data_IF_617888440764
#
_entry.id   IF_617888440764
#
_cell.length_a   1.000
_cell.length_b   1.000
_cell.length_c   1.000
_cell.angle_alpha   90.00
_cell.angle_beta   90.00
_cell.angle_gamma   90.00
#
_symmetry.space_group_name_H-M   'P 1'
#
loop_
_entity.id
_entity.type
_entity.pdbx_description
1 polymer ?
#
# COMPACT_ATOMS: atom_id res chain seq x y z
N UNK A 1 -43.42 6.21 41.55
CA UNK A 1 -42.72 7.06 42.38
C UNK A 1 -41.32 5.52 42.31
N UNK A 2 -41.54 4.26 42.49
CA UNK A 2 -40.54 3.45 41.98
C UNK A 2 -39.70 3.06 40.74
N UNK A 3 -40.76 3.42 39.81
CA UNK A 3 -39.97 3.10 38.31
C UNK A 3 -39.47 4.16 37.96
N UNK A 4 -39.24 5.42 38.48
CA UNK A 4 -38.63 6.90 37.65
C UNK A 4 -37.32 6.36 38.68
N UNK A 5 -37.27 6.05 39.76
CA UNK A 5 -35.96 5.88 40.75
C UNK A 5 -35.07 4.60 39.96
N UNK A 6 -35.55 3.38 39.30
CA UNK A 6 -35.13 2.56 38.62
C UNK A 6 -34.86 3.15 37.05
N UNK A 7 -35.43 3.75 36.20
CA UNK A 7 -35.39 4.20 35.06
C UNK A 7 -34.11 5.37 35.19
N UNK A 8 -33.85 6.19 36.37
CA UNK A 8 -32.73 6.81 36.36
C UNK A 8 -31.54 5.78 36.79
N UNK A 9 -31.68 4.91 37.67
CA UNK A 9 -30.53 4.54 37.92
C UNK A 9 -29.99 3.23 36.59
N UNK A 10 -30.95 2.70 36.10
CA UNK A 10 -30.53 2.54 34.95
C UNK A 10 -29.53 3.40 33.54
N UNK A 11 -29.88 4.69 33.48
CA UNK A 11 -29.88 5.93 32.66
C UNK A 11 -28.56 6.17 33.39
N UNK A 12 -28.39 6.12 34.83
CA UNK A 12 -26.84 6.79 35.75
C UNK A 12 -26.17 4.97 35.27
N UNK A 13 -26.11 3.84 35.52
CA UNK A 13 -25.08 2.98 35.11
C UNK A 13 -25.04 3.01 33.44
N UNK A 14 -25.70 2.84 32.87
CA UNK A 14 -25.50 3.37 31.42
C UNK A 14 -24.16 3.99 30.89
N UNK A 15 -24.45 5.43 31.71
CA UNK A 15 -23.66 6.50 31.53
C UNK A 15 -21.94 6.21 32.49
N UNK A 16 -22.38 5.37 33.24
CA UNK A 16 -21.08 5.18 33.93
C UNK A 16 -20.21 4.25 32.80
N UNK A 17 -20.81 3.09 32.25
CA UNK A 17 -20.13 2.27 31.56
C UNK A 17 -19.61 3.28 29.77
N UNK A 18 -19.75 4.19 29.85
CA UNK A 18 -19.05 4.83 28.33
C UNK A 18 -17.96 5.43 28.96
N UNK A 19 -17.58 5.80 30.29
CA UNK A 19 -16.08 6.28 30.68
C UNK A 19 -14.85 5.40 30.38
N UNK A 20 -15.19 4.21 29.97
CA UNK A 20 -13.92 3.28 29.79
C UNK A 20 -13.10 3.15 28.56
N UNK A 21 -13.61 3.33 27.77
CA UNK A 21 -13.22 3.39 26.36
C UNK A 21 -12.45 4.17 25.50
N UNK A 22 -12.00 4.99 26.86
CA UNK A 22 -10.00 5.91 25.98
C UNK A 22 -9.13 4.53 25.82
N UNK A 23 -8.82 5.13 24.66
CA UNK A 23 -7.58 3.78 24.29
C UNK A 23 -6.34 4.96 25.37
N UNK A 24 -5.33 3.77 25.17
CA UNK A 24 -4.15 4.51 26.16
C UNK A 24 -2.80 4.31 24.52
N UNK A 25 -1.93 5.62 25.59
CA UNK A 25 -1.37 6.02 24.38
C UNK A 25 0.07 4.82 24.14
N UNK A 26 0.47 3.91 23.63
CA UNK A 26 1.97 3.44 23.28
C UNK A 26 2.11 4.08 22.68
N UNK A 27 3.58 4.61 23.54
CA UNK A 27 4.82 5.73 22.32
C UNK A 27 5.78 4.97 22.92
N UNK A 28 6.69 5.43 21.78
CA UNK A 28 8.38 4.41 22.03
C UNK A 28 9.06 5.05 20.66
N UNK A 29 10.67 4.68 20.85
CA UNK A 29 11.48 4.68 19.83
C UNK A 29 12.03 3.64 19.09
N UNK A 30 12.27 4.21 17.90
CA UNK A 30 12.85 2.74 16.93
C UNK A 30 13.86 3.50 16.04
N UNK A 31 14.97 2.39 16.78
CA UNK A 31 16.31 2.89 16.16
C UNK A 31 17.03 1.21 15.33
N UNK A 32 17.89 1.62 14.75
CA UNK A 32 18.93 0.51 14.17
C UNK A 32 20.08 -0.36 15.21
N UNK A 33 20.43 -0.97 14.60
CA UNK A 33 21.37 -1.59 15.54
C UNK A 33 22.59 -0.92 15.98
N UNK A 34 22.93 0.10 15.39
CA UNK A 34 23.98 1.03 15.75
C UNK A 34 22.80 2.17 16.97
N UNK A 35 21.90 1.98 17.38
CA UNK A 35 21.21 3.13 17.70
C UNK A 35 20.99 4.29 17.23
N UNK A 36 20.88 4.22 16.13
CA UNK A 36 20.45 5.64 15.09
C UNK A 36 18.94 5.38 14.47
N UNK A 37 18.30 6.98 14.98
CA UNK A 37 16.80 7.01 15.06
C UNK A 37 16.56 6.44 13.97
N UNK A 38 15.37 5.51 13.56
CA UNK A 38 14.77 5.57 12.06
C UNK A 38 13.60 5.85 12.15
N UNK A 39 13.63 7.10 10.78
CA UNK A 39 12.59 7.80 10.86
C UNK A 39 11.46 6.78 9.53
N UNK A 40 10.25 7.26 9.66
CA UNK A 40 9.19 6.82 8.90
C UNK A 40 9.07 5.42 9.09
N UNK A 41 9.71 4.47 9.94
CA UNK A 41 8.98 2.83 10.23
C UNK A 41 7.41 3.08 10.26
N UNK A 42 6.53 1.90 9.52
CA UNK A 42 5.36 1.70 9.83
C UNK A 42 5.17 0.80 10.98
N UNK A 43 4.59 1.15 11.98
CA UNK A 43 3.79 0.55 13.36
C UNK A 43 2.81 -0.01 12.77
N UNK A 44 2.24 -1.20 12.51
CA UNK A 44 1.10 -1.98 12.16
C UNK A 44 0.56 -2.75 13.36
N UNK A 45 -0.71 -2.64 14.26
CA UNK A 45 -1.90 -3.17 15.29
C UNK A 45 -1.97 -4.41 14.32
N UNK A 46 -1.77 -5.67 14.17
CA UNK A 46 -2.88 -6.78 13.33
C UNK A 46 -4.36 -7.14 14.23
N UNK A 47 -3.71 -6.63 15.34
CA UNK A 47 -5.37 -6.71 16.30
C UNK A 47 -6.37 -5.73 15.97
N UNK A 48 -5.40 -4.54 16.71
CA UNK A 48 -6.88 -3.68 16.40
C UNK A 48 -6.51 -2.74 14.93
N UNK A 49 -5.94 -3.83 13.76
CA UNK A 49 -6.27 -3.17 12.44
C UNK A 49 -5.81 -1.42 12.16
N UNK A 50 -5.44 -0.87 12.89
CA UNK A 50 -4.72 0.61 13.18
C UNK A 50 -3.11 1.07 13.10
N UNK A 51 -2.63 1.60 12.36
CA UNK A 51 -1.16 2.03 12.14
C UNK A 51 -1.02 3.23 12.55
N UNK A 52 1.05 3.80 12.86
CA UNK A 52 1.10 4.98 12.77
C UNK A 52 2.48 4.31 12.32
N UNK A 53 3.49 5.98 12.26
CA UNK A 53 4.78 5.85 11.12
C UNK A 53 5.64 6.37 12.63
N UNK A 54 6.99 6.62 12.12
CA UNK A 54 7.80 7.14 13.48
C UNK A 54 8.25 8.54 12.42
N UNK A 55 8.18 9.40 13.42
CA UNK A 55 8.97 10.59 13.06
C UNK A 55 10.27 10.61 12.56
N UNK A 56 10.82 11.90 12.07
CA UNK A 56 12.28 12.24 11.82
C UNK A 56 13.25 11.58 12.76
N UNK A 57 12.36 11.87 13.98
CA UNK A 57 13.91 11.37 15.42
C UNK A 57 13.41 9.74 15.96
N UNK A 58 12.93 9.16 15.03
CA UNK A 58 12.36 7.34 15.07
C UNK A 58 11.17 7.43 16.06
N UNK A 59 10.60 8.33 16.92
CA UNK A 59 9.68 8.55 17.61
C UNK A 59 8.40 7.94 16.88
N UNK A 60 7.61 7.38 17.85
CA UNK A 60 5.92 7.42 17.33
C UNK A 60 5.14 6.78 18.39
N UNK A 61 3.76 7.35 17.89
CA UNK A 61 2.97 7.39 19.10
C UNK A 61 1.73 6.52 18.51
N UNK A 62 1.15 5.49 19.23
CA UNK A 62 -0.39 4.81 18.83
C UNK A 62 -1.08 4.66 19.71
N UNK A 63 -2.48 5.28 19.42
CA UNK A 63 -3.50 4.85 20.87
C UNK A 63 -4.11 3.44 20.10
N UNK A 64 -3.98 2.43 21.29
CA UNK A 64 -4.84 1.03 21.69
C UNK A 64 -6.03 1.16 22.51
N UNK A 65 -7.23 0.44 22.12
CA UNK A 65 -7.81 -0.12 23.20
C UNK A 65 -6.66 -1.15 24.11
N UNK A 66 -6.96 -1.33 25.88
CA UNK A 66 -6.57 -2.18 26.61
C UNK A 66 -6.25 -3.67 26.37
N UNK A 67 -5.40 -4.19 26.70
CA UNK A 67 -5.33 -5.51 25.88
C UNK A 67 -4.31 -6.13 25.75
N UNK A 68 -4.39 -7.13 24.52
CA UNK A 68 -3.13 -7.61 24.40
C UNK A 68 -3.13 -7.42 22.56
N UNK A 69 -1.82 -7.13 22.42
CA UNK A 69 -1.84 -6.32 20.63
C UNK A 69 -0.36 -6.76 20.44
N UNK A 70 -0.48 -7.42 18.75
CA UNK A 70 0.73 -8.12 17.87
C UNK A 70 0.71 -6.87 16.99
N UNK A 71 2.27 -6.39 17.16
CA UNK A 71 2.72 -4.99 16.52
C UNK A 71 3.39 -5.74 15.25
N UNK A 72 3.66 -4.95 14.84
CA UNK A 72 4.60 -5.21 13.05
C UNK A 72 5.10 -4.08 13.09
N UNK A 73 6.49 -3.76 12.99
CA UNK A 73 7.37 -2.79 12.94
C UNK A 73 8.47 -3.10 11.41
N UNK A 74 7.87 -2.32 10.60
CA UNK A 74 8.50 -2.36 8.62
C UNK A 74 9.08 -1.56 8.39
N UNK A 75 9.92 -1.23 8.01
CA UNK A 75 10.58 -0.51 6.74
C UNK A 75 11.32 -0.95 5.67
N UNK A 76 11.60 -0.69 4.75
CA UNK A 76 12.32 -0.95 3.73
C UNK A 76 13.57 -0.64 3.93
N UNK A 77 14.50 -2.17 3.88
CA UNK A 77 15.69 -2.20 4.05
C UNK A 77 16.13 -2.62 5.10
N UNK A 78 14.99 -2.72 5.76
CA UNK A 78 15.21 -3.60 7.29
C UNK A 78 13.99 -5.06 7.36
N UNK A 79 14.86 -5.54 8.51
CA UNK A 79 13.73 -7.10 8.47
C UNK A 79 12.43 -6.70 9.49
N UNK A 80 11.41 -7.04 8.90
CA UNK A 80 10.49 -6.74 9.91
C UNK A 80 10.44 -7.51 11.33
N UNK A 81 9.56 -6.82 12.40
CA UNK A 81 9.65 -7.32 13.70
C UNK A 81 8.26 -7.13 14.37
N UNK A 82 8.04 -8.46 14.77
CA UNK A 82 7.03 -8.32 15.20
C UNK A 82 7.15 -8.31 16.80
N UNK A 83 5.98 -7.85 17.49
CA UNK A 83 6.40 -7.34 19.25
C UNK A 83 4.88 -7.62 19.77
N UNK A 84 4.59 -8.54 20.90
CA UNK A 84 3.34 -8.24 21.34
C UNK A 84 3.77 -7.27 22.54
N UNK A 85 3.04 -6.53 22.84
CA UNK A 85 2.50 -5.69 23.73
C UNK A 85 0.89 -6.19 24.45
N UNK A 86 0.91 -5.62 25.63
CA UNK A 86 -0.39 -5.66 26.83
C UNK A 86 -0.36 -4.39 27.39
N UNK A 87 -1.53 -3.57 26.57
CA UNK A 87 -1.68 -2.28 26.86
C UNK A 87 -2.91 -2.58 28.05
N UNK A 88 -2.63 -1.66 29.15
CA UNK A 88 -2.63 -1.18 30.45
C UNK A 88 -3.87 0.02 30.74
N UNK A 89 -3.69 0.17 31.23
CA UNK A 89 -4.59 1.68 32.13
C UNK A 89 -3.26 2.81 31.93
N UNK A 90 -2.27 1.98 32.07
CA UNK A 90 -1.23 3.38 32.07
C UNK A 90 -0.28 3.68 30.90
N UNK A 91 -0.01 4.56 30.19
CA UNK A 91 0.59 4.66 29.01
C UNK A 91 1.75 3.72 28.77
N UNK A 92 2.16 2.70 27.66
CA UNK A 92 2.98 2.19 27.50
C UNK A 92 4.08 2.51 26.81
N UNK A 93 5.61 2.34 27.25
CA UNK A 93 6.56 3.09 26.42
C UNK A 93 7.51 2.32 26.18
N UNK A 94 8.37 1.98 24.53
CA UNK A 94 8.62 0.97 24.42
C UNK A 94 10.00 1.04 23.16
N UNK A 95 11.02 0.71 23.42
CA UNK A 95 11.75 0.87 23.04
C UNK A 95 11.82 -0.26 21.52
N UNK A 96 11.90 0.12 20.27
CA UNK A 96 12.50 -1.45 18.95
C UNK A 96 13.79 -1.11 18.30
N UNK A 97 14.67 -2.12 18.28
CA UNK A 97 15.59 -1.99 17.13
C UNK A 97 14.98 -2.53 16.53
N UNK A 98 15.12 -2.55 15.05
CA UNK A 98 15.35 -2.96 13.84
C UNK A 98 16.59 -3.52 13.05
N UNK A 99 17.13 -4.73 12.38
CA UNK A 99 18.40 -5.23 12.05
C UNK A 99 17.71 -4.38 10.05
N UNK A 100 19.19 -4.31 10.11
CA UNK A 100 19.51 -4.30 8.53
C UNK A 100 18.58 -5.80 7.69
N UNK A 101 18.43 -5.67 6.59
CA UNK A 101 17.82 -6.41 5.53
C UNK A 101 19.24 -7.06 4.79
N UNK A 102 19.24 -8.12 5.12
CA UNK A 102 20.70 -9.12 4.37
C UNK A 102 19.97 -9.22 3.06
N UNK A 103 20.72 -9.02 1.93
CA UNK A 103 20.65 -9.24 0.62
C UNK A 103 21.14 -10.56 0.27
N UNK A 104 20.66 -11.70 0.35
CA UNK A 104 21.52 -12.57 -0.30
C UNK A 104 21.45 -12.70 -2.22
N UNK A 105 22.82 -12.63 -2.29
CA UNK A 105 22.78 -12.25 -4.20
C UNK A 105 22.98 -14.20 -4.59
N UNK A 106 21.76 -14.32 -5.43
CA UNK A 106 21.34 -15.41 -5.92
C UNK A 106 23.13 -15.31 -6.82
N UNK A 107 23.38 -17.00 -6.97
CA UNK A 107 24.35 -17.27 -7.22
C UNK A 107 24.10 -17.23 -8.51
N UNK A 108 24.15 -16.60 -10.21
CA UNK A 108 24.00 -15.97 -11.62
C UNK A 108 24.27 -17.70 -12.16
N UNK A 109 22.97 -18.13 -12.09
CA UNK A 109 23.44 -19.74 -13.29
C UNK A 109 23.91 -18.97 -14.15
N UNK A 110 24.92 -18.50 -15.05
CA UNK A 110 25.14 -18.30 -16.23
C UNK A 110 24.73 -18.66 -16.97
N UNK A 111 23.24 -18.37 -17.73
CA UNK A 111 22.59 -19.19 -18.82
C UNK A 111 23.31 -18.79 -20.08
N UNK A 112 23.39 -19.18 -21.02
CA UNK A 112 24.10 -19.42 -22.33
C UNK A 112 23.49 -18.13 -23.14
N UNK A 113 23.17 -16.98 -22.73
CA UNK A 113 22.42 -15.48 -23.25
C UNK A 113 22.63 -14.43 -22.20
N UNK A 114 23.12 -14.70 -21.27
CA UNK A 114 23.83 -13.73 -20.66
C UNK A 114 22.86 -12.04 -20.48
N UNK A 115 21.47 -13.00 -20.22
CA UNK A 115 20.59 -11.95 -19.86
C UNK A 115 20.51 -12.20 -17.89
N UNK A 116 20.02 -10.90 -17.46
CA UNK A 116 20.03 -10.91 -16.04
C UNK A 116 18.48 -11.24 -15.63
N UNK A 117 18.62 -12.32 -14.42
CA UNK A 117 17.41 -12.56 -13.72
C UNK A 117 16.27 -11.70 -13.78
N UNK A 118 16.58 -10.61 -13.76
CA UNK A 118 15.59 -9.68 -13.29
C UNK A 118 14.65 -9.43 -14.67
N UNK A 119 15.36 -9.89 -15.76
CA UNK A 119 14.25 -9.93 -16.86
C UNK A 119 13.55 -10.63 -17.02
N UNK A 120 13.22 -12.03 -16.06
CA UNK A 120 12.64 -12.91 -16.42
C UNK A 120 11.62 -12.83 -15.47
N UNK A 121 11.85 -12.08 -14.00
CA UNK A 121 11.16 -12.18 -12.94
C UNK A 121 10.50 -11.17 -13.58
N UNK A 122 10.59 -9.91 -14.02
CA UNK A 122 9.90 -8.71 -14.78
C UNK A 122 9.32 -9.47 -15.62
N UNK A 123 9.05 -10.23 -16.47
CA UNK A 123 8.20 -10.62 -17.49
C UNK A 123 7.16 -11.27 -17.36
N UNK A 124 7.14 -12.10 -15.95
CA UNK A 124 6.24 -12.90 -15.30
C UNK A 124 5.29 -12.02 -14.58
N UNK A 125 5.67 -10.57 -13.25
CA UNK A 125 5.05 -9.64 -12.46
C UNK A 125 4.35 -8.79 -13.81
N UNK A 126 4.99 -8.68 -14.71
CA UNK A 126 4.24 -7.74 -16.25
C UNK A 126 3.08 -8.69 -16.69
N UNK A 127 3.13 -10.18 -16.60
CA UNK A 127 2.09 -11.49 -17.24
C UNK A 127 1.22 -10.99 -16.44
N UNK A 128 1.76 -10.60 -15.15
CA UNK A 128 0.20 -10.92 -13.79
C UNK A 128 -0.05 -10.05 -13.24
N UNK A 129 0.08 -8.72 -13.49
CA UNK A 129 -0.37 -7.30 -13.40
C UNK A 129 -1.65 -7.28 -13.77
N UNK A 130 -2.43 -7.42 -14.99
CA UNK A 130 -3.79 -7.79 -14.93
C UNK A 130 -4.49 -8.24 -14.08
N UNK A 131 -3.94 -9.59 -13.57
CA UNK A 131 -4.66 -9.86 -12.61
C UNK A 131 -4.82 -9.22 -11.25
N UNK A 132 -3.34 -8.93 -10.86
CA UNK A 132 -3.29 -7.93 -9.60
C UNK A 132 -4.29 -6.67 -9.25
N UNK A 133 -4.55 -6.07 -10.93
CA UNK A 133 -5.00 -5.05 -10.89
C UNK A 133 -7.08 -4.88 -10.64
N UNK A 134 -7.21 -6.52 -11.57
CA UNK A 134 -8.75 -6.93 -11.42
C UNK A 134 -9.34 -7.78 -10.30
N UNK A 135 -8.28 -8.14 -9.20
CA UNK A 135 -8.29 -9.06 -8.37
C UNK A 135 -9.33 -8.62 -7.19
N UNK A 136 -9.74 -7.09 -6.79
CA UNK A 136 -10.42 -6.49 -5.94
C UNK A 136 -11.35 -6.00 -7.04
N UNK A 137 -12.99 -6.27 -6.48
CA UNK A 137 -14.16 -5.68 -7.30
C UNK A 137 -14.50 -4.37 -6.51
N UNK A 138 -14.30 -4.37 -5.45
CA UNK A 138 -14.65 -3.42 -4.33
C UNK A 138 -13.70 -3.49 -3.23
N UNK A 139 -13.51 -2.29 -2.97
CA UNK A 139 -12.88 -2.03 -1.40
C UNK A 139 -13.65 -0.74 -0.64
N UNK A 140 -13.45 -0.86 0.65
CA UNK A 140 -13.65 0.77 1.18
C UNK A 140 -12.18 0.42 2.39
N UNK A 141 -11.66 1.46 2.12
CA UNK A 141 -10.42 1.55 3.24
C UNK A 141 -11.06 3.04 4.22
N UNK A 142 -9.81 3.07 5.14
CA UNK A 142 -9.76 4.69 5.91
C UNK A 142 -8.12 4.70 5.63
N UNK A 143 -8.18 5.87 5.34
CA UNK A 143 -6.52 6.85 4.98
C UNK A 143 -6.44 8.11 5.77
N UNK A 144 -4.97 7.33 6.57
CA UNK A 144 -4.23 8.10 7.94
C UNK A 144 -3.58 9.04 6.95
N UNK A 145 -3.28 10.38 6.96
CA UNK A 145 -2.47 11.65 6.53
C UNK A 145 -2.17 11.94 7.10
N UNK A 146 -0.27 11.86 6.82
CA UNK A 146 0.31 13.38 8.16
C UNK A 146 1.59 13.35 7.20
N UNK A 147 1.49 15.00 6.87
CA UNK A 147 2.18 15.56 6.10
C UNK A 147 3.16 16.86 6.70
N UNK A 148 3.65 16.86 6.32
CA UNK A 148 4.63 18.59 6.80
C UNK A 148 5.51 18.84 5.28
N UNK A 149 5.40 20.37 5.13
CA UNK A 149 5.83 21.20 4.23
C UNK A 149 6.21 22.04 4.90
N UNK A 150 8.09 22.77 4.09
CA UNK A 150 8.67 23.89 4.49
C UNK A 150 8.92 24.15 2.92
N UNK A 151 8.88 25.90 2.38
CA UNK A 151 9.26 26.80 1.25
C UNK A 151 10.52 26.56 2.07
N UNK A 152 11.86 26.41 1.66
CA UNK A 152 13.33 26.73 1.99
C UNK A 152 13.92 28.02 1.22
N UNK A 153 13.60 28.17 -0.01
CA UNK A 153 13.86 29.53 -1.01
C UNK A 153 12.49 30.14 -1.67
N UNK A 154 12.57 31.62 -1.27
CA UNK A 154 11.73 32.68 -2.08
C UNK A 154 12.45 33.74 -2.44
N UNK A 155 12.42 33.86 -3.75
CA UNK A 155 12.79 35.36 -4.27
C UNK A 155 12.59 36.20 -3.72
N UNK A 156 13.48 37.70 -3.25
CA UNK A 156 13.52 38.37 -2.66
C UNK A 156 12.12 39.59 -3.10
N UNK A 157 12.19 39.99 -4.47
CA UNK A 157 11.07 40.53 -4.99
C UNK A 157 9.68 39.95 -4.50
N UNK A 158 9.39 38.82 -4.34
CA UNK A 158 7.85 38.13 -4.07
C UNK A 158 7.81 37.66 -2.77
N UNK A 159 9.19 37.48 -2.06
CA UNK A 159 8.90 37.50 -0.58
C UNK A 159 7.88 38.57 0.05
N UNK A 160 7.65 39.54 0.19
CA UNK A 160 7.17 40.74 1.25
C UNK A 160 5.50 40.71 0.54
N UNK A 161 5.57 40.15 -0.61
CA UNK A 161 3.93 39.78 -0.83
C UNK A 161 3.60 38.42 -0.65
N UNK A 162 4.18 37.76 -1.03
CA UNK A 162 3.79 36.29 -0.08
C UNK A 162 3.98 35.99 1.28
N UNK A 163 4.41 36.57 1.80
CA UNK A 163 4.56 36.78 3.54
C UNK A 163 3.26 37.40 4.07
N UNK A 164 2.73 38.46 3.26
CA UNK A 164 1.76 39.27 3.63
C UNK A 164 0.37 38.50 3.27
N UNK A 165 0.36 38.29 2.08
CA UNK A 165 -0.98 37.60 1.41
C UNK A 165 -1.30 36.08 1.38
N UNK A 166 -0.18 35.07 1.64
CA UNK A 166 -0.22 33.84 2.18
C UNK A 166 0.27 33.30 3.64
N UNK A 167 0.56 34.31 3.99
CA UNK A 167 1.29 33.82 5.47
C UNK A 167 2.29 32.79 5.48
N UNK A 168 3.00 32.65 4.38
CA UNK A 168 4.03 31.71 4.36
C UNK A 168 5.43 32.28 4.84
N UNK A 169 6.25 31.76 5.74
CA UNK A 169 6.96 31.47 6.12
C UNK A 169 8.29 31.19 5.37
N UNK A 170 9.57 31.56 5.29
CA UNK A 170 10.96 30.79 4.58
C UNK A 170 10.51 30.26 6.14
N UNK A 171 11.20 28.55 5.91
CA UNK A 171 12.09 27.77 6.99
C UNK A 171 11.20 27.49 7.60
N UNK A 172 9.76 28.04 8.10
CA UNK A 172 8.81 27.45 8.89
C UNK A 172 8.41 25.98 8.20
N UNK A 173 7.92 25.07 9.33
CA UNK A 173 7.63 23.87 8.80
C UNK A 173 6.16 24.11 9.23
N UNK A 174 5.17 23.94 8.29
CA UNK A 174 3.93 23.25 7.96
C UNK A 174 3.34 21.67 8.73
N UNK A 175 2.65 21.89 8.94
CA UNK A 175 1.90 20.29 8.68
C UNK A 175 0.24 20.46 8.94
N UNK A 176 0.40 18.91 8.16
CA UNK A 176 -1.30 18.15 8.02
C UNK A 176 -1.99 17.16 8.22
N UNK A 177 -2.69 16.91 8.95
CA UNK A 177 -3.17 15.74 9.43
C UNK A 177 -4.74 15.68 8.92
N UNK A 178 -4.98 14.18 7.89
CA UNK A 178 -6.70 14.27 7.97
C UNK A 178 -6.68 12.52 7.56
N UNK A 179 -8.29 12.37 8.49
CA UNK A 179 -8.57 11.14 8.58
C UNK A 179 -9.32 10.83 7.43
N UNK A 180 -9.52 10.35 6.11
CA UNK A 180 -10.04 10.12 5.02
C UNK A 180 -10.90 8.57 4.98
N UNK A 181 -12.02 8.36 4.50
CA UNK A 181 -12.24 7.50 3.69
C UNK A 181 -12.47 7.46 2.31
N UNK A 182 -11.64 5.84 2.00
CA UNK A 182 -11.98 5.67 0.40
C UNK A 182 -12.67 4.72 0.13
N UNK A 183 -13.81 4.73 -1.12
CA UNK A 183 -14.19 3.76 -1.37
C UNK A 183 -13.96 3.05 -3.02
N UNK A 184 -13.04 2.44 -3.34
CA UNK A 184 -12.73 2.06 -4.79
C UNK A 184 -14.03 0.99 -5.20
N UNK A 185 -14.48 1.16 -6.81
CA UNK A 185 -15.08 0.13 -7.32
C UNK A 185 -14.52 0.10 -8.47
N UNK A 186 -14.44 -1.13 -9.18
CA UNK A 186 -14.13 -1.43 -10.84
C UNK A 186 -15.13 -0.67 -11.73
N UNK A 187 -13.94 -0.26 -13.20
CA UNK A 187 -13.02 -0.31 -13.50
C UNK A 187 -12.06 0.70 -12.83
N UNK A 188 -12.70 1.99 -11.91
CA UNK A 188 -11.88 2.64 -11.71
C UNK A 188 -12.07 3.80 -10.75
N UNK A 189 -13.50 3.27 -10.49
CA UNK A 189 -14.28 4.26 -9.76
C UNK A 189 -13.67 4.77 -8.41
N UNK A 190 -13.32 5.80 -8.01
CA UNK A 190 -13.03 6.10 -6.52
C UNK A 190 -14.09 7.55 -5.88
N UNK A 191 -14.25 7.24 -4.90
CA UNK A 191 -15.09 8.38 -3.97
C UNK A 191 -14.04 8.16 -3.10
N UNK A 192 -13.83 9.73 -2.52
CA UNK A 192 -13.08 10.30 -0.94
C UNK A 192 -14.16 11.11 -0.13
N UNK A 193 -13.83 10.53 0.56
CA UNK A 193 -14.69 11.52 2.24
C UNK A 193 -13.92 12.27 2.93
N UNK A 194 -13.37 13.11 3.49
CA UNK A 194 -12.74 14.00 4.47
C UNK A 194 -13.41 13.76 5.80
N UNK A 195 -12.79 12.62 6.70
CA UNK A 195 -13.68 12.73 8.27
C UNK A 195 -13.05 13.82 9.29
N UNK A 196 -12.13 13.93 8.84
CA UNK A 196 -11.11 15.04 9.72
C UNK A 196 -9.90 15.69 9.04
N UNK A 197 -9.83 17.02 8.83
CA UNK A 197 -8.72 17.55 8.77
C UNK A 197 -8.69 18.96 9.61
N UNK A 198 -6.92 18.59 9.72
CA UNK A 198 -6.01 19.53 10.38
C UNK A 198 -5.29 20.11 9.67
N UNK A 199 -4.67 21.15 9.55
CA UNK A 199 -3.68 21.57 8.53
C UNK A 199 -3.63 23.37 9.41
N UNK A 200 -2.22 23.48 9.30
CA UNK A 200 -1.53 24.71 9.35
C UNK A 200 -0.98 25.20 8.01
N UNK A 201 -0.92 24.35 7.36
CA UNK A 201 -0.83 24.38 5.74
C UNK A 201 -1.65 25.89 5.15
N UNK A 202 -0.73 27.25 4.78
CA UNK A 202 -1.78 28.13 4.29
C UNK A 202 -1.83 28.50 2.74
N UNK A 203 -1.66 27.24 2.16
CA UNK A 203 -2.04 26.49 0.32
C UNK A 203 -2.46 26.17 0.29
N UNK A 204 -3.65 26.10 -0.40
CA UNK A 204 -4.46 25.31 -1.42
C UNK A 204 -4.22 24.40 -2.04
N UNK A 205 -2.76 24.60 -3.02
CA UNK A 205 -2.03 24.20 -4.09
C UNK A 205 -1.21 23.03 -3.57
N UNK A 206 -0.88 22.53 -2.13
CA UNK A 206 0.25 22.18 -1.49
C UNK A 206 0.14 20.61 -2.57
N UNK A 207 1.03 19.92 -3.12
CA UNK A 207 1.05 18.54 -3.41
C UNK A 207 -0.29 17.73 -3.14
N UNK A 208 -0.73 17.02 -3.63
CA UNK A 208 -2.08 15.97 -2.95
C UNK A 208 -1.69 14.52 -2.83
N UNK A 209 -1.57 14.09 -1.60
CA UNK A 209 -0.91 13.00 -1.93
C UNK A 209 -1.99 11.76 -2.12
N UNK A 210 -2.95 11.97 -1.81
CA UNK A 210 -4.21 11.29 -2.45
C UNK A 210 -4.28 10.83 -3.76
N UNK A 211 -3.54 11.42 -5.16
CA UNK A 211 -3.42 11.26 -6.25
C UNK A 211 -2.78 10.05 -5.87
N UNK A 212 -1.91 9.69 -5.28
CA UNK A 212 -0.65 8.81 -5.33
C UNK A 212 -1.67 7.47 -4.76
N UNK A 213 -2.26 7.76 -3.50
CA UNK A 213 -2.46 6.64 -2.45
C UNK A 213 -3.94 6.11 -3.89
N UNK A 214 -4.57 6.97 -4.43
CA UNK A 214 -5.29 6.38 -5.27
C UNK A 214 -4.90 5.96 -6.59
N UNK A 215 -3.86 6.15 -7.03
CA UNK A 215 -3.04 5.61 -8.02
C UNK A 215 -3.25 4.28 -8.03
N UNK A 216 -2.87 2.92 -9.33
CA UNK A 216 -2.65 1.66 -9.46
C UNK A 216 -1.54 1.49 -9.86
N UNK A 217 -0.23 1.43 -9.09
CA UNK A 217 1.10 1.17 -9.90
C UNK A 217 1.05 -0.19 -11.50
N UNK A 218 -0.10 -1.17 -11.23
CA UNK A 218 -0.19 -2.06 -12.10
C UNK A 218 -0.86 -1.39 -13.40
N UNK A 219 -1.27 -0.73 -13.28
CA UNK A 219 -1.95 0.31 -14.53
C UNK A 219 -0.41 0.45 -15.71
N UNK A 220 -0.91 0.76 -16.70
CA UNK A 220 -0.07 1.66 -17.46
C UNK A 220 0.66 2.10 -17.22
N UNK A 221 0.60 3.74 -16.33
CA UNK A 221 1.05 4.84 -16.11
C UNK A 221 0.59 4.48 -14.40
N UNK A 222 1.32 4.98 -13.43
CA UNK A 222 1.18 5.66 -12.07
C UNK A 222 1.40 6.74 -11.93
N UNK A 223 0.65 7.79 -11.44
CA UNK A 223 0.78 9.06 -11.71
C UNK A 223 0.96 9.75 -12.74
N UNK A 224 0.83 9.84 -13.74
CA UNK A 224 0.85 9.95 -15.04
C UNK A 224 2.43 9.27 -15.87
N UNK A 225 3.04 9.04 -14.95
CA UNK A 225 5.01 8.43 -15.21
C UNK A 225 4.54 6.77 -15.82
N UNK A 226 4.96 6.18 -16.64
CA UNK A 226 5.30 4.63 -17.26
C UNK A 226 5.39 4.14 -16.01
N UNK A 227 4.22 3.18 -16.10
CA UNK A 227 4.51 2.04 -14.73
C UNK A 227 5.94 1.30 -15.19
N UNK A 228 6.69 0.76 -14.25
CA UNK A 228 7.51 -0.35 -14.42
C UNK A 228 7.20 -1.93 -14.76
N UNK A 229 5.82 -1.64 -14.33
CA UNK A 229 4.88 -3.00 -14.38
C UNK A 229 3.84 -2.90 -15.55
N UNK A 230 4.00 -2.24 -16.93
CA UNK A 230 3.39 -1.51 -17.99
C UNK A 230 3.74 -2.83 -18.78
N UNK A 231 3.17 -3.78 -20.29
CA UNK A 231 3.50 -4.06 -20.83
C UNK A 231 4.46 -3.55 -21.68
N UNK A 232 4.81 -2.47 -21.67
CA UNK A 232 6.01 -1.26 -22.33
C UNK A 232 7.27 -0.75 -22.12
N UNK A 233 7.37 -1.47 -20.44
CA UNK A 233 7.93 -1.65 -19.04
C UNK A 233 9.31 -1.32 -20.45
N UNK A 234 9.69 -2.80 -20.84
CA UNK A 234 10.81 -3.25 -21.31
C UNK A 234 11.57 -1.95 -22.42
N UNK A 235 10.30 -1.47 -22.73
CA UNK A 235 11.05 -0.33 -23.69
C UNK A 235 11.30 0.74 -23.58
N UNK A 236 11.26 1.53 -21.97
CA UNK A 236 11.55 2.29 -21.36
C UNK A 236 12.45 2.38 -19.90
N UNK A 237 12.58 0.82 -19.37
CA UNK A 237 13.37 0.47 -18.61
C UNK A 237 14.22 -0.54 -18.69
N UNK A 238 15.21 -0.87 -17.94
CA UNK A 238 16.31 -2.06 -17.71
C UNK A 238 16.00 -2.57 -16.69
N UNK A 239 16.33 -3.45 -16.26
CA UNK A 239 16.07 -4.15 -15.00
C UNK A 239 17.30 -5.36 -14.54
N UNK A 240 17.80 -4.81 -12.99
CA UNK A 240 18.62 -5.46 -12.77
C UNK A 240 18.02 -6.14 -11.19
N UNK A 241 18.89 -7.72 -11.21
CA UNK A 241 18.50 -8.13 -9.77
C UNK A 241 19.76 -7.74 -9.25
N UNK A 242 19.44 -6.84 -7.77
CA UNK A 242 20.58 -6.91 -6.66
C UNK A 242 20.53 -8.08 -5.50
N UNK A 243 19.70 -9.24 -5.55
CA UNK A 243 19.42 -9.82 -4.82
C UNK A 243 18.15 -10.75 -3.86
N UNK A 244 18.07 -11.49 -3.57
CA UNK A 244 16.44 -11.92 -2.48
C UNK A 244 17.16 -11.71 -1.31
N UNK A 245 15.53 -12.02 -0.44
CA UNK A 245 15.59 -11.91 1.21
C UNK A 245 14.26 -12.94 1.26
N UNK A 246 14.24 -13.32 2.54
CA UNK A 246 13.04 -14.47 2.57
C UNK A 246 12.16 -13.49 4.01
N UNK A 247 11.04 -13.25 3.65
CA UNK A 247 9.77 -12.74 4.76
C UNK A 247 9.03 -13.77 4.77
N UNK A 248 8.75 -14.27 6.14
CA UNK A 248 7.41 -14.96 6.51
C UNK A 248 7.08 -16.10 5.32
N UNK A 249 8.43 -16.87 4.82
CA UNK A 249 8.33 -18.07 4.31
C UNK A 249 8.74 -18.11 3.09
N UNK A 250 8.71 -16.32 2.44
CA UNK A 250 8.45 -15.99 1.09
C UNK A 250 9.87 -15.59 0.45
N UNK A 251 10.42 -16.12 -0.50
CA UNK A 251 11.38 -15.02 -1.35
C UNK A 251 10.99 -14.03 -1.35
N UNK A 252 11.75 -12.81 -1.59
CA UNK A 252 11.36 -11.52 -2.47
C UNK A 252 12.27 -10.86 -3.15
N UNK A 253 12.27 -10.67 -3.72
CA UNK A 253 13.31 -10.43 -5.60
C UNK A 253 13.29 -8.79 -5.18
N UNK A 254 15.05 -8.24 -5.14
CA UNK A 254 15.00 -6.90 -4.89
C UNK A 254 14.95 -6.69 -6.55
N UNK A 255 14.71 -5.60 -7.21
CA UNK A 255 15.06 -5.28 -8.69
C UNK A 255 15.10 -3.89 -9.13
N UNK A 256 16.10 -3.65 -9.12
CA UNK A 256 16.90 -2.24 -9.68
C UNK A 256 15.98 -1.76 -10.86
N UNK A 257 15.46 -0.76 -10.97
CA UNK A 257 14.31 0.01 -12.26
C UNK A 257 15.87 0.74 -12.61
N UNK A 258 16.12 0.79 -14.23
CA UNK A 258 16.76 1.86 -14.83
C UNK A 258 15.95 2.72 -15.76
N UNK A 259 15.58 3.71 -15.85
CA UNK A 259 14.88 4.12 -17.13
C UNK A 259 16.43 4.43 -18.25
N UNK A 260 15.79 4.00 -19.43
CA UNK A 260 16.96 4.06 -20.74
C UNK A 260 17.49 5.62 -20.87
N UNK A 261 16.13 6.55 -20.52
CA UNK A 261 16.48 7.83 -20.84
C UNK A 261 15.46 8.76 -19.62
N UNK A 262 16.59 9.60 -19.48
CA UNK A 262 15.88 11.06 -18.42
C UNK A 262 15.34 11.38 -19.04
N UNK A 263 14.18 11.99 -18.24
CA UNK A 263 12.55 12.56 -18.03
C UNK A 263 11.48 12.36 -16.84
N UNK A 264 10.97 13.12 -16.75
CA UNK A 264 9.50 13.37 -15.81
C UNK A 264 8.46 12.50 -16.31
N UNK A 265 9.04 11.58 -17.23
CA UNK A 265 7.20 10.38 -17.50
C UNK A 265 8.12 9.01 -17.22
N UNK A 266 9.34 9.16 -16.44
CA UNK A 266 10.02 7.88 -15.82
C UNK A 266 10.22 7.25 -14.78
N UNK A 267 10.32 6.27 -14.09
CA UNK A 267 10.83 6.30 -12.70
C UNK A 267 12.55 5.39 -12.74
N UNK A 268 12.74 5.57 -11.57
CA UNK A 268 13.98 5.37 -11.12
C UNK A 268 13.78 4.56 -10.04
N UNK A 269 14.65 3.39 -9.11
CA UNK A 269 14.38 3.13 -7.78
C UNK A 269 14.07 1.60 -8.00
N UNK A 270 13.16 1.04 -7.11
CA UNK A 270 13.72 -0.49 -6.38
C UNK A 270 12.43 -0.78 -7.15
N UNK A 271 12.26 -2.47 -7.00
CA UNK A 271 10.59 -2.87 -7.27
C UNK A 271 10.85 -4.71 -6.07
N UNK A 272 10.10 -4.74 -4.97
CA UNK A 272 10.32 -5.99 -3.81
C UNK A 272 9.35 -6.70 -4.62
N UNK A 273 9.72 -7.98 -5.45
CA UNK A 273 8.83 -8.84 -6.04
C UNK A 273 8.36 -9.89 -5.05
N UNK A 274 7.51 -10.81 -5.00
CA UNK A 274 7.15 -11.77 -4.23
C UNK A 274 7.21 -13.22 -5.08
N UNK A 275 8.22 -13.68 -4.53
CA UNK A 275 8.57 -14.95 -5.61
C UNK A 275 7.61 -16.51 -6.20
N UNK A 276 7.20 -16.62 -7.37
CA UNK A 276 6.36 -17.27 -7.20
C UNK A 276 4.63 -16.89 -7.31
N UNK A 277 4.37 -15.79 -6.59
CA UNK A 277 3.22 -14.64 -7.12
C UNK A 277 3.24 -13.65 -7.84
N UNK A 278 3.97 -13.43 -8.19
CA UNK A 278 4.85 -12.40 -8.97
C UNK A 278 3.91 -11.23 -8.92
N UNK A 279 3.65 -10.97 -7.58
CA UNK A 279 3.18 -9.52 -6.98
C UNK A 279 4.14 -8.94 -6.34
N UNK A 280 4.18 -7.18 -6.00
CA UNK A 280 4.74 -6.43 -5.44
C UNK A 280 4.58 -6.70 -3.75
N UNK A 281 5.56 -6.61 -3.17
CA UNK A 281 5.38 -6.75 -1.89
C UNK A 281 5.79 -5.10 -1.36
N UNK A 282 6.91 -4.64 -2.15
CA UNK A 282 7.05 -3.06 -1.96
C UNK A 282 7.07 -2.56 -2.86
N UNK A 283 7.95 -1.36 -3.30
CA UNK A 283 8.52 -0.48 -4.09
C UNK A 283 8.89 0.83 -3.63
N UNK A 284 9.90 1.23 -4.46
CA UNK A 284 10.95 2.88 -4.27
C UNK A 284 10.82 2.82 -5.84
N UNK A 285 9.88 4.19 -5.81
CA UNK A 285 9.95 4.83 -7.10
C UNK A 285 10.24 6.50 -6.87
N UNK A 286 11.36 7.01 -7.78
CA UNK A 286 11.48 8.39 -7.92
C UNK A 286 11.47 8.44 -9.54
N UNK A 287 11.15 10.13 -9.56
CA UNK A 287 10.70 10.76 -10.86
C UNK A 287 11.46 12.14 -10.60
N UNK A 288 12.19 12.42 -11.45
CA UNK A 288 12.62 13.29 -11.74
C UNK A 288 12.52 14.31 -13.04
N UNK A 289 12.20 15.55 -12.49
CA UNK A 289 11.91 16.59 -13.77
C UNK A 289 12.86 17.26 -13.50
N UNK A 290 12.49 18.87 -14.30
CA UNK A 290 13.34 19.93 -14.43
C UNK A 290 13.02 20.79 -13.14
N UNK A 291 11.84 20.59 -12.63
CA UNK A 291 11.26 21.94 -11.54
C UNK A 291 11.50 20.86 -10.08
N UNK A 292 12.57 19.77 -10.02
CA UNK A 292 12.15 18.77 -8.82
C UNK A 292 12.10 17.56 -9.04
N UNK A 293 12.22 16.63 -7.96
CA UNK A 293 11.91 15.35 -7.40
C UNK A 293 10.88 15.02 -6.63
N UNK A 294 10.32 13.55 -7.48
CA UNK A 294 9.17 13.35 -6.95
C UNK A 294 9.37 11.89 -6.64
N UNK A 295 9.31 11.42 -4.70
CA UNK A 295 9.56 10.01 -5.01
C UNK A 295 8.29 9.41 -3.99
N UNK A 296 8.15 8.01 -4.28
CA UNK A 296 7.11 7.14 -3.25
C UNK A 296 7.77 5.43 -2.91
N UNK A 297 7.31 5.64 -1.62
CA UNK A 297 7.68 4.47 -1.49
C UNK A 297 6.61 3.50 -1.16
N UNK A 298 5.92 2.51 -1.34
CA UNK A 298 4.92 1.57 -0.91
C UNK A 298 5.05 0.38 -0.74
N UNK A 299 4.32 0.17 0.69
CA UNK A 299 4.89 -1.46 1.15
C UNK A 299 3.00 -1.41 1.14
N UNK A 300 3.18 -3.12 0.36
CA UNK A 300 1.86 -3.53 0.51
C UNK A 300 2.16 -4.74 1.58
N UNK A 301 0.98 -5.35 2.02
CA UNK A 301 0.31 -6.28 2.84
C UNK A 301 -0.28 -7.33 2.45
N UNK A 302 -0.01 -8.79 2.41
CA UNK A 302 -1.45 -9.65 2.05
C UNK A 302 -2.58 -9.82 3.50
N UNK A 303 -3.55 -9.18 3.16
CA UNK A 303 -4.65 -8.98 3.82
C UNK A 303 -5.36 -10.52 4.53
N UNK A 304 -5.44 -10.81 5.96
CA UNK A 304 -5.22 -12.03 6.32
C UNK A 304 -6.40 -12.52 6.55
N UNK A 305 -7.78 -11.98 6.10
CA UNK A 305 -8.98 -12.80 5.44
C UNK A 305 -8.73 -13.30 4.32
N UNK A 306 -8.24 -12.90 3.34
CA UNK A 306 -7.78 -12.84 1.88
C UNK A 306 -7.06 -13.60 1.82
N UNK A 307 -6.49 -14.58 1.56
CA UNK A 307 -5.38 -15.32 1.54
C UNK A 307 -4.72 -15.20 0.65
N UNK A 308 -4.60 -14.19 -0.37
CA UNK A 308 -4.08 -13.61 -1.75
C UNK A 308 -4.08 -12.43 -2.16
N UNK A 309 -5.14 -11.73 -1.78
CA UNK A 309 -4.97 -10.02 -1.73
C UNK A 309 -3.90 -9.74 -1.40
N UNK A 310 -3.18 -9.00 -1.92
CA UNK A 310 -2.00 -7.48 -1.60
C UNK A 310 -2.52 -6.37 -1.93
N UNK A 311 -2.88 -6.05 -0.84
CA UNK A 311 -2.78 -4.70 -0.83
C UNK A 311 -1.91 -3.49 -0.39
N UNK A 312 -1.80 -2.14 -1.33
CA UNK A 312 -0.94 -1.26 0.16
C UNK A 312 -1.52 -0.99 1.22
N UNK A 313 -0.61 -0.52 2.02
CA UNK A 313 -0.82 -0.12 3.29
C UNK A 313 -0.27 0.82 4.33
N UNK A 314 0.85 1.23 3.27
CA UNK A 314 1.37 3.11 3.65
C UNK A 314 2.31 3.08 2.64
N UNK A 315 1.80 4.39 2.44
CA UNK A 315 3.13 5.51 1.47
C UNK A 315 3.81 6.31 2.32
N UNK A 316 5.25 6.65 1.66
CA UNK A 316 6.04 7.83 2.13
C UNK A 316 6.50 8.65 0.93
N UNK A 317 5.69 9.64 0.64
CA UNK A 317 5.68 10.38 -0.45
C UNK A 317 6.56 11.36 0.28
N UNK A 318 7.53 11.80 -0.60
CA UNK A 318 8.51 12.83 -0.83
C UNK A 318 8.34 13.66 -2.60
N UNK A 319 7.85 15.18 -2.15
CA UNK A 319 8.48 15.95 -3.03
C UNK A 319 9.48 17.25 -2.30
N UNK A 320 10.37 17.50 -3.48
CA UNK A 320 11.49 18.33 -3.23
C UNK A 320 11.64 19.32 -4.75
N UNK A 321 11.86 20.11 -4.36
CA UNK A 321 11.61 21.08 -6.36
C UNK A 321 11.61 22.60 -6.14
N UNK A 322 11.03 23.46 -6.86
CA UNK A 322 10.30 24.69 -6.91
C UNK A 322 9.74 25.14 -8.31
N UNK A 323 9.43 25.95 -8.32
CA UNK A 323 8.69 26.81 -9.55
C UNK A 323 8.82 28.62 -9.40
N UNK A 324 8.88 29.13 -10.57
CA UNK A 324 9.40 30.18 -10.40
C UNK A 324 10.48 31.11 -9.26
N UNK A 325 11.39 30.41 -9.20
CA UNK A 325 12.51 30.63 -8.09
C UNK A 325 12.07 30.24 -6.11
N UNK A 326 10.73 30.02 -6.25
CA UNK A 326 10.99 29.34 -4.98
C UNK A 326 10.76 27.80 -4.75
N UNK A 327 11.31 27.36 -3.87
CA UNK A 327 11.60 25.94 -3.23
C UNK A 327 11.18 25.67 -2.24
N UNK A 328 11.09 24.68 -1.96
CA UNK A 328 10.16 23.57 -1.01
C UNK A 328 10.31 22.26 -1.07
N UNK A 329 10.15 21.82 0.25
CA UNK A 329 9.70 20.02 0.24
C UNK A 329 9.00 20.07 0.96
N UNK A 330 7.99 18.83 0.23
CA UNK A 330 6.44 18.50 1.49
C UNK A 330 7.06 16.84 1.43
N UNK A 331 6.83 16.26 2.26
CA UNK A 331 6.55 14.56 2.83
C UNK A 331 5.25 14.01 3.56
N UNK A 332 4.76 13.04 2.93
CA UNK A 332 3.51 12.82 3.04
C UNK A 332 3.87 11.30 3.66
N UNK A 333 3.17 10.81 4.62
CA UNK A 333 3.10 9.39 5.39
C UNK A 333 1.71 9.39 5.13
N UNK A 334 1.50 8.41 4.32
CA UNK A 334 -0.35 7.44 4.45
C UNK A 334 -0.04 6.27 4.74
N UNK A 335 -1.03 5.97 5.85
CA UNK A 335 -1.60 4.61 6.38
C UNK A 335 -2.98 4.16 6.04
N UNK A 336 -2.87 2.89 5.45
CA UNK A 336 -4.20 2.55 4.77
C UNK A 336 -4.90 1.58 5.49
N UNK A 337 -5.53 1.48 5.97
CA UNK A 337 -6.44 0.72 7.58
C UNK A 337 -7.93 0.47 7.06
N UNK A 338 -8.26 -1.24 7.75
CA UNK A 338 -10.04 -1.10 7.91
C UNK A 338 -10.13 -1.18 6.86
N UNK A 339 -9.61 -1.98 5.65
CA UNK A 339 -9.90 -2.33 4.33
C UNK A 339 -10.99 -3.76 4.19
N UNK A 340 -12.37 -3.20 3.81
CA UNK A 340 -13.52 -4.32 3.72
C UNK A 340 -13.43 -4.52 2.33
N UNK A 341 -13.00 -5.72 1.76
CA UNK A 341 -12.88 -6.38 0.16
C UNK A 341 -13.50 -6.90 -0.24
N UNK A 342 -14.60 -6.55 -1.28
CA UNK A 342 -14.84 -7.79 -1.93
C UNK A 342 -14.33 -7.87 -2.97
N UNK A 343 -13.91 -9.37 -3.38
CA UNK A 343 -13.06 -9.80 -4.51
C UNK A 343 -13.97 -9.71 -5.42
N UNK A 344 -13.41 -10.32 -6.62
CA UNK A 344 -14.21 -10.40 -8.28
C UNK A 344 -14.55 -11.54 -8.35
N UNK A 345 -15.32 -12.40 -8.27
CA UNK A 345 -16.50 -13.30 -8.48
C UNK A 345 -15.66 -13.83 -9.70
N UNK A 346 -15.46 -13.53 -10.85
CA UNK A 346 -15.21 -13.66 -12.10
C UNK A 346 -13.49 -14.27 -12.38
N UNK A 347 -12.49 -13.87 -11.10
CA UNK A 347 -11.52 -14.18 -11.36
C UNK A 347 -11.66 -15.59 -10.14
N UNK A 348 -10.65 -16.37 -11.09
CA UNK A 348 -10.39 -17.47 -10.44
C UNK A 348 -9.10 -17.51 -9.48
N UNK A 349 -9.35 -17.25 -8.33
CA UNK A 349 -8.42 -17.19 -7.25
C UNK A 349 -7.94 -18.41 -6.90
N UNK A 350 -8.11 -19.45 -7.29
CA UNK A 350 -7.67 -20.75 -7.06
C UNK A 350 -6.23 -21.37 -7.36
N UNK A 351 -6.28 -20.67 -8.69
CA UNK A 351 -4.48 -20.96 -9.20
C UNK A 351 -3.53 -19.97 -8.14
N UNK A 352 -3.48 -19.28 -7.57
CA UNK A 352 -2.81 -18.81 -6.76
C UNK A 352 -2.52 -19.61 -5.49
N UNK A 353 -3.79 -19.51 -5.18
CA UNK A 353 -3.63 -20.42 -3.83
C UNK A 353 -3.03 -21.81 -4.02
N UNK A 354 -3.33 -22.06 -5.24
CA UNK A 354 -1.95 -23.17 -5.29
C UNK A 354 -0.95 -23.01 -5.49
N UNK A 355 -0.48 -22.30 -6.01
CA UNK A 355 1.57 -21.86 -6.41
C UNK A 355 1.74 -21.05 -4.70
N UNK A 356 0.95 -20.56 -4.33
CA UNK A 356 0.90 -20.14 -2.48
C UNK A 356 1.01 -21.08 -1.40
N UNK A 357 0.38 -22.42 -1.63
CA UNK A 357 0.51 -23.60 -1.00
C UNK A 357 1.77 -24.24 -0.98
N UNK A 358 1.71 -24.55 -2.20
CA UNK A 358 3.28 -25.17 -3.14
C UNK A 358 4.78 -24.42 -2.65
N UNK A 359 4.75 -23.34 -2.31
CA UNK A 359 5.39 -22.32 -1.36
C UNK A 359 5.92 -22.79 0.36
N UNK A 360 4.62 -22.93 0.68
CA UNK A 360 4.46 -22.83 2.54
C UNK A 360 4.58 -24.54 2.33
N UNK A 361 4.42 -25.35 1.34
CA UNK A 361 4.49 -26.83 1.91
C UNK A 361 5.43 -27.68 1.14
N UNK A 362 6.37 -27.05 0.76
CA UNK A 362 7.85 -27.01 0.78
C UNK A 362 8.50 -27.51 2.52
N UNK A 363 7.80 -26.95 3.18
CA UNK A 363 8.28 -27.13 4.96
C UNK A 363 7.23 -28.38 5.09
N UNK A 364 6.14 -28.87 4.92
CA UNK A 364 5.67 -29.73 5.26
C UNK A 364 5.01 -30.95 3.86
N UNK A 365 4.95 -31.97 4.27
CA UNK A 365 4.69 -33.29 3.13
C UNK A 365 3.23 -32.89 2.66
N UNK A 366 2.92 -32.84 1.08
CA UNK A 366 1.82 -32.93 0.19
C UNK A 366 0.54 -32.97 0.43
N UNK A 367 -0.26 -32.51 0.40
CA UNK A 367 -1.67 -32.76 0.23
C UNK A 367 -2.05 -33.00 -0.92
N UNK A 368 -2.41 -33.76 -1.51
CA UNK A 368 -3.03 -33.70 -3.43
C UNK A 368 -4.37 -33.10 -3.23
N UNK A 369 -4.59 -31.69 -3.89
CA UNK A 369 -6.22 -31.70 -3.72
C UNK A 369 -6.68 -31.23 -5.81
N UNK A 370 -7.10 -32.33 -5.93
CA UNK A 370 -7.42 -32.33 -7.56
C UNK A 370 -8.26 -30.94 -8.06
N UNK A 371 -7.53 -30.12 -8.55
CA UNK A 371 -8.48 -28.82 -8.68
C UNK A 371 -8.10 -29.12 -10.53
N UNK A 372 -9.99 -28.85 -10.84
CA UNK A 372 -10.07 -28.81 -12.30
C UNK A 372 -9.97 -27.73 -13.33
N UNK A 373 -8.81 -27.80 -13.59
CA UNK A 373 -8.14 -26.23 -14.02
C UNK A 373 -9.03 -26.25 -15.59
N UNK A 374 -9.01 -24.84 -16.03
CA UNK A 374 -9.68 -25.09 -16.94
C UNK A 374 -8.35 -24.83 -18.32
N UNK A 375 -8.75 -24.83 -19.25
CA UNK A 375 -7.54 -24.95 -20.23
C UNK A 375 -6.70 -23.81 -20.78
N UNK A 376 -7.09 -22.48 -20.31
CA UNK A 376 -6.48 -21.70 -20.28
C UNK A 376 -5.69 -21.05 -19.17
N UNK A 377 -5.87 -21.55 -17.77
CA UNK A 377 -5.60 -21.77 -16.86
C UNK A 377 -4.06 -22.39 -17.09
N UNK A 378 -4.17 -23.40 -17.41
CA UNK A 378 -3.15 -24.25 -17.63
C UNK A 378 -2.04 -24.01 -18.57
N UNK A 379 -1.90 -23.43 -19.23
CA UNK A 379 -1.95 -22.71 -20.16
C UNK A 379 -0.92 -21.60 -20.04
N UNK A 380 -1.52 -20.67 -18.75
CA UNK A 380 -1.04 -19.56 -18.19
C UNK A 380 0.10 -19.61 -16.79
N UNK A 381 -0.70 -21.17 -16.12
CA UNK A 381 0.22 -21.79 -15.55
C UNK A 381 2.05 -22.35 -15.85
N UNK A 382 1.93 -22.97 -17.39
CA UNK A 382 2.51 -23.40 -17.98
C UNK A 382 3.43 -22.04 -18.31
N UNK A 383 2.96 -21.11 -19.08
CA UNK A 383 3.97 -20.26 -18.64
C UNK A 383 4.46 -19.39 -18.11
N UNK A 384 3.84 -19.24 -16.36
CA UNK A 384 4.17 -18.76 -15.04
C UNK A 384 5.63 -20.09 -14.86
N UNK A 385 5.55 -20.97 -14.85
CA UNK A 385 6.58 -22.19 -14.45
C UNK A 385 7.92 -22.27 -15.00
N UNK A 386 7.78 -21.51 -16.43
CA UNK A 386 8.98 -21.75 -17.32
C UNK A 386 10.49 -20.47 -16.50
N UNK A 387 11.35 -20.87 -16.17
CA UNK A 387 12.47 -20.39 -15.83
C UNK A 387 12.80 -19.17 -16.91
N UNK A 388 12.30 -18.95 -18.27
CA UNK A 388 12.95 -18.41 -18.76
C UNK A 388 11.51 -17.91 -19.77
N UNK A 389 10.91 -16.52 -19.84
CA UNK A 389 9.86 -16.20 -20.72
C UNK A 389 10.06 -15.70 -21.86
N UNK A 390 10.00 -15.63 -23.23
CA UNK A 390 10.60 -14.98 -24.43
C UNK A 390 9.75 -13.49 -24.83
N UNK A 391 9.97 -12.38 -25.11
CA UNK A 391 9.01 -11.57 -25.83
C UNK A 391 7.95 -11.89 -25.87
N UNK A 392 7.53 -12.84 -27.03
CA UNK A 392 6.57 -13.13 -27.28
C UNK A 392 5.87 -14.04 -26.57
N UNK A 393 6.08 -14.93 -25.74
CA UNK A 393 5.36 -15.74 -24.61
C UNK A 393 5.23 -15.03 -23.51
N UNK A 394 5.58 -13.84 -23.07
CA UNK A 394 5.18 -13.04 -22.29
C UNK A 394 4.39 -11.99 -23.06
N UNK A 395 3.56 -11.34 -23.77
CA UNK A 395 3.09 -10.95 -24.64
C UNK A 395 1.23 -11.94 -24.67
N UNK A 396 1.88 -13.21 -24.66
CA UNK A 396 0.45 -14.36 -24.91
C UNK A 396 0.53 -14.40 -23.49
N UNK A 397 1.08 -14.61 -22.42
CA UNK A 397 0.84 -14.26 -21.18
C UNK A 397 -0.08 -13.13 -20.70
N UNK A 398 0.18 -12.54 -20.94
CA UNK A 398 -0.45 -10.95 -20.87
C UNK A 398 -1.69 -11.16 -21.39
N UNK A 399 -1.92 -11.16 -22.74
CA UNK A 399 -3.46 -11.48 -23.54
C UNK A 399 -4.12 -12.92 -23.43
N UNK A 400 -3.37 -13.42 -22.99
CA UNK A 400 -4.33 -14.72 -22.09
C UNK A 400 -4.76 -14.23 -20.83
N UNK A 401 -4.12 -13.89 -19.52
CA UNK A 401 -4.53 -13.31 -18.54
C UNK A 401 -5.83 -12.02 -18.91
N UNK A 402 -5.45 -11.32 -19.92
CA UNK A 402 -6.69 -9.92 -20.66
C UNK A 402 -7.79 -10.69 -20.35
N UNK A 403 -7.90 -12.08 -21.14
CA UNK A 403 -9.30 -12.85 -22.07
C UNK A 403 -9.74 -13.21 -21.18
N UNK A 404 -9.14 -13.93 -20.24
CA UNK A 404 -9.87 -14.19 -18.53
C UNK A 404 -10.62 -13.30 -17.90
N UNK A 405 -9.99 -12.40 -17.98
CA UNK A 405 -10.69 -10.96 -17.17
C UNK A 405 -11.54 -10.61 -17.95
N UNK A 406 -11.44 -10.47 -18.97
CA UNK A 406 -12.43 -10.06 -20.22
C UNK A 406 -13.98 -10.56 -20.29
N UNK A 407 -13.89 -12.01 -20.17
CA UNK A 407 -14.72 -12.92 -20.01
C UNK A 407 -15.68 -12.66 -18.91
N UNK A 408 -14.61 -12.30 -17.87
CA UNK A 408 -15.33 -11.80 -16.78
C UNK A 408 -16.58 -10.81 -16.43
N UNK A 409 -15.42 -9.60 -17.09
CA UNK A 409 -15.89 -8.38 -17.42
C UNK A 409 -17.58 -8.40 -18.47
N UNK A 410 -17.39 -9.40 -18.93
CA UNK A 410 -18.66 -9.64 -19.97
C UNK A 410 -19.66 -10.33 -18.63
N UNK A 411 -19.33 -11.40 -17.91
CA UNK A 411 -20.62 -11.79 -17.28
C UNK A 411 -21.08 -11.57 -16.05
N UNK A 412 -20.07 -10.15 -15.39
CA UNK A 412 -20.80 -9.17 -14.42
C UNK A 412 -21.18 -8.01 -14.81
N UNK A 413 -21.69 -7.66 -16.43
CA UNK A 413 -22.23 -6.58 -16.91
C UNK A 413 -23.92 -7.28 -16.78
N UNK A 414 -23.69 -9.03 -17.42
CA UNK A 414 -24.96 -9.49 -17.05
C UNK A 414 -25.91 -9.64 -16.20
N UNK A 415 -24.94 -10.12 -15.07
CA UNK A 415 -25.16 -10.09 -13.42
C UNK A 415 -25.59 -8.57 -13.14
N UNK A 416 -24.61 -7.54 -13.20
CA UNK A 416 -25.38 -6.14 -12.89
C UNK A 416 -26.78 -5.62 -13.11
N UNK A 417 -27.01 -6.36 -15.13
CA UNK A 417 -27.84 -5.76 -15.26
C UNK A 417 -29.85 -6.53 -14.57
N UNK A 418 -29.17 -7.75 -14.24
CA UNK A 418 -30.24 -8.82 -12.94
C UNK A 418 -29.98 -8.23 -11.78
N UNK A 419 -29.23 -7.63 -11.16
CA UNK A 419 -28.80 -7.51 -9.53
C UNK A 419 -29.81 -5.74 -9.74
N UNK A 420 -29.68 -4.92 -9.97
CA UNK A 420 -30.38 -3.28 -10.52
C UNK A 420 -31.52 -3.41 -9.76
N UNK A 421 -32.55 -4.84 -10.27
CA UNK A 421 -33.68 -5.17 -9.92
C UNK A 421 -34.15 -5.50 -8.34
N UNK A 422 -33.14 -5.73 -7.70
CA UNK A 422 -33.41 -6.09 -6.35
C UNK A 422 -32.78 -5.22 -5.36
N UNK A 423 -31.92 -4.25 -6.09
CA UNK A 423 -31.40 -3.22 -5.11
C UNK A 423 -32.34 -2.00 -4.57
N UNK A 424 -32.83 -1.66 -5.86
CA UNK A 424 -34.07 -0.61 -5.51
C UNK A 424 -34.74 -1.16 -4.34
N UNK A 425 -35.11 -2.32 -3.62
CA UNK A 425 -36.29 -2.81 -2.78
C UNK A 425 -35.47 -2.72 -1.28
N UNK A 426 -33.88 -2.53 -1.53
CA UNK A 426 -33.71 -2.43 -0.23
C UNK A 426 -32.97 -0.86 0.31
N UNK A 427 -33.13 -0.16 -0.67
CA UNK A 427 -32.99 1.24 -0.21
C UNK A 427 -34.04 2.34 0.61
N UNK A 428 -35.43 1.21 1.09
CA UNK A 428 -36.36 1.92 1.60
C UNK A 428 -36.58 1.61 2.79
N UNK A 429 -35.73 1.02 3.34
CA UNK A 429 -35.13 1.17 5.29
C UNK A 429 -34.60 2.03 5.82
N UNK A 430 -34.49 3.51 5.83
CA UNK A 430 -33.92 4.27 6.58
C UNK A 430 -34.24 4.12 7.92
N UNK A 431 -33.08 3.83 8.39
CA UNK A 431 -32.28 3.66 9.79
C UNK A 431 -31.94 5.08 10.50
N UNK A 432 -32.59 4.96 11.25
CA UNK A 432 -32.76 6.45 11.95
C UNK A 432 -32.26 6.63 13.46
N UNK A 433 -31.61 5.21 13.61
CA UNK A 433 -30.66 5.28 14.89
C UNK A 433 -28.93 6.00 14.86
N UNK A 434 -29.01 6.71 13.91
CA UNK A 434 -27.11 7.04 14.05
C UNK A 434 -26.81 8.65 14.44
N UNK A 435 -27.91 9.33 15.44
CA UNK A 435 -27.96 10.32 15.33
C UNK A 435 -28.13 10.16 17.37
N UNK A 436 -27.73 9.65 18.09
CA UNK A 436 -27.61 10.08 19.57
C UNK A 436 -26.49 9.80 20.20
#
# INVERSE_FOLDING_TARGET
>A
MANILTRTFYLFSLMLCSVFAMGQTLSGLITNAKNEPLPYVTIYCETAKIGANSNVDGNFKLKLPEGRHQLVFSSIDYKAKRQEVIIGAEPLEIKVVLEEQNYQLKEVEITTKNVDPAVNIMRKVIGAAPYYRRQVLKYNARVYVKGTGKVTHMPGFIKSAFEKSSKIEVGKAYVTESVNEISFSQPSTYREKVISLKSSMPFEEAPQPMTMVRGNIYNTSYTEVVSPLSPQAFSVYDFKLEGSFYENGREINKIKIIPKRKGSDVYEGYLYVVEKLWCLHSCVLVSNSNNGTASVKISFKQLPEEALVWLPVTYDIEFAGGFMGIKGSFRYLCAVSNYKVVLNPNIDHQWLMVAAKETLAETNKPVKLEVTKTKNQEKIEVLLSKQELSKREMLLLASRMKRESEKETKQLAMVNDSSELSIDSLATQKDSSFWL
#
